data_IF_544637732239
#
_entry.id   IF_544637732239
#
_cell.length_a   1.000
_cell.length_b   1.000
_cell.length_c   1.000
_cell.angle_alpha   90.00
_cell.angle_beta   90.00
_cell.angle_gamma   90.00
#
_symmetry.space_group_name_H-M   'P 1'
#
loop_
_entity.id
_entity.type
_entity.pdbx_description
1 polymer ?
#
# COMPACT_ATOMS: atom_id res chain seq x y z
N UNK A 1 19.56 -26.08 -30.20
CA UNK A 1 19.55 -27.18 -31.53
C UNK A 1 18.16 -28.73 -30.39
N UNK A 2 18.07 -28.50 -29.56
CA UNK A 2 17.35 -29.34 -28.74
C UNK A 2 15.48 -29.40 -29.35
N UNK A 3 15.21 -27.87 -29.63
CA UNK A 3 13.97 -27.71 -29.81
C UNK A 3 14.03 -28.05 -31.64
N UNK A 4 15.04 -27.93 -32.79
CA UNK A 4 15.02 -28.42 -33.83
C UNK A 4 15.13 -29.74 -34.03
N UNK A 5 15.13 -30.52 -33.18
CA UNK A 5 15.28 -32.04 -33.54
C UNK A 5 13.98 -32.77 -33.13
N UNK A 6 12.96 -31.54 -32.28
CA UNK A 6 12.01 -31.98 -32.20
C UNK A 6 10.43 -31.71 -32.87
N UNK A 7 11.04 -30.45 -33.46
CA UNK A 7 10.68 -30.28 -34.75
C UNK A 7 10.33 -30.96 -36.32
N UNK A 8 12.03 -31.40 -36.26
CA UNK A 8 12.26 -32.45 -37.81
C UNK A 8 11.47 -33.64 -37.28
N UNK A 9 11.34 -34.23 -36.34
CA UNK A 9 9.95 -35.21 -36.37
C UNK A 9 8.60 -35.17 -36.69
N UNK A 10 8.22 -33.68 -37.03
CA UNK A 10 6.37 -33.25 -37.41
C UNK A 10 6.89 -32.77 -38.50
N UNK A 11 7.89 -32.11 -38.94
CA UNK A 11 8.13 -32.06 -40.15
C UNK A 11 8.48 -33.21 -41.44
N UNK A 12 9.43 -34.05 -40.79
CA UNK A 12 10.13 -35.41 -41.71
C UNK A 12 8.44 -36.15 -42.22
N UNK A 13 7.43 -36.25 -41.79
CA UNK A 13 6.82 -37.18 -42.11
C UNK A 13 5.64 -36.43 -43.07
N UNK A 14 5.89 -34.49 -43.65
CA UNK A 14 5.63 -33.94 -44.03
C UNK A 14 6.07 -33.82 -45.35
N UNK A 15 7.55 -33.95 -45.52
CA UNK A 15 8.51 -34.07 -45.98
C UNK A 15 8.58 -35.33 -47.34
N UNK A 16 8.01 -36.57 -46.44
CA UNK A 16 7.70 -37.70 -47.03
C UNK A 16 6.70 -38.13 -47.46
N UNK A 17 5.63 -37.45 -47.54
CA UNK A 17 4.37 -37.82 -48.07
C UNK A 17 4.04 -37.31 -49.06
N UNK A 18 4.63 -36.17 -49.60
CA UNK A 18 4.21 -35.49 -51.30
C UNK A 18 5.10 -35.10 -51.83
N UNK A 19 4.89 -35.50 -53.46
CA UNK A 19 5.98 -35.67 -54.18
C UNK A 19 6.41 -34.21 -54.53
N UNK A 20 6.91 -33.57 -53.47
CA UNK A 20 7.28 -32.02 -53.48
C UNK A 20 8.44 -31.79 -54.45
N UNK A 21 8.26 -30.49 -55.15
CA UNK A 21 9.24 -29.93 -55.80
C UNK A 21 10.63 -29.37 -55.25
N UNK A 22 11.49 -28.99 -56.19
CA UNK A 22 12.23 -28.19 -55.08
C UNK A 22 12.27 -27.02 -54.08
N UNK A 23 11.53 -25.97 -54.85
CA UNK A 23 11.12 -25.11 -54.20
C UNK A 23 10.22 -25.17 -53.29
N UNK A 24 9.57 -26.06 -53.06
CA UNK A 24 8.57 -26.47 -52.33
C UNK A 24 9.43 -26.96 -50.75
N UNK A 25 10.60 -27.72 -51.17
CA UNK A 25 11.37 -27.87 -49.52
C UNK A 25 11.82 -26.78 -49.21
N UNK A 26 11.90 -25.43 -50.26
CA UNK A 26 12.95 -24.85 -49.53
C UNK A 26 12.24 -23.74 -48.63
N UNK A 27 10.84 -23.68 -49.15
CA UNK A 27 9.70 -23.14 -48.22
C UNK A 27 9.28 -24.02 -47.06
N UNK A 28 9.27 -25.46 -47.02
CA UNK A 28 9.15 -25.96 -45.93
C UNK A 28 9.80 -25.99 -44.57
N UNK A 29 11.70 -25.56 -45.70
CA UNK A 29 12.67 -25.56 -44.20
C UNK A 29 12.85 -24.21 -43.72
N UNK A 30 12.53 -23.13 -44.76
CA UNK A 30 11.89 -21.91 -44.53
C UNK A 30 11.11 -21.95 -42.94
N UNK A 31 9.66 -22.56 -43.49
CA UNK A 31 8.93 -22.02 -42.41
C UNK A 31 9.12 -22.94 -40.77
N UNK A 32 10.22 -24.04 -41.02
CA UNK A 32 10.47 -24.56 -40.32
C UNK A 32 11.16 -23.91 -39.27
N UNK A 33 12.49 -23.03 -39.91
CA UNK A 33 13.24 -22.22 -39.16
C UNK A 33 12.12 -20.74 -38.64
N UNK A 34 11.51 -20.70 -39.26
CA UNK A 34 10.21 -19.65 -38.69
C UNK A 34 9.98 -20.17 -37.30
N UNK A 35 9.44 -21.53 -37.27
CA UNK A 35 8.55 -21.63 -36.80
C UNK A 35 9.46 -21.80 -35.31
N UNK A 36 10.42 -22.65 -35.41
CA UNK A 36 11.69 -22.34 -34.18
C UNK A 36 11.56 -21.31 -33.67
N UNK A 37 12.14 -20.38 -34.59
CA UNK A 37 11.84 -18.90 -34.12
C UNK A 37 11.10 -17.99 -32.91
N UNK A 38 10.17 -18.25 -33.84
CA UNK A 38 8.78 -17.80 -33.02
C UNK A 38 9.08 -18.75 -31.70
N UNK A 39 8.76 -20.22 -31.59
CA UNK A 39 8.64 -20.96 -30.46
C UNK A 39 9.91 -20.10 -29.21
N UNK A 40 11.04 -19.91 -29.96
CA UNK A 40 12.37 -19.36 -29.17
C UNK A 40 11.61 -18.10 -28.50
N UNK A 41 11.40 -17.62 -29.34
CA UNK A 41 10.51 -15.74 -28.59
C UNK A 41 9.36 -15.70 -27.62
N UNK A 42 8.74 -17.19 -27.91
CA UNK A 42 7.49 -16.99 -27.12
C UNK A 42 8.33 -17.37 -25.88
N UNK A 43 8.84 -18.07 -25.56
CA UNK A 43 9.41 -18.99 -24.18
C UNK A 43 10.37 -17.70 -23.79
N UNK A 44 11.01 -16.90 -24.28
CA UNK A 44 11.99 -16.25 -24.11
C UNK A 44 10.86 -14.83 -23.47
N UNK A 45 10.06 -14.18 -24.05
CA UNK A 45 9.20 -13.85 -23.58
C UNK A 45 7.87 -14.62 -21.95
N UNK A 46 7.72 -15.26 -22.44
CA UNK A 46 6.51 -16.10 -21.05
C UNK A 46 8.04 -15.99 -20.06
N UNK A 47 9.72 -15.90 -20.27
CA UNK A 47 10.61 -15.48 -19.13
C UNK A 47 10.69 -14.41 -18.92
N UNK A 48 10.68 -13.37 -19.40
CA UNK A 48 10.81 -11.81 -19.16
C UNK A 48 9.40 -11.42 -18.76
N UNK A 49 8.10 -12.13 -19.03
CA UNK A 49 7.03 -11.49 -18.00
C UNK A 49 7.02 -12.30 -16.90
N UNK A 50 7.32 -13.39 -16.99
CA UNK A 50 7.71 -14.18 -15.25
C UNK A 50 8.40 -13.11 -14.46
N UNK A 51 9.77 -12.65 -14.61
CA UNK A 51 10.44 -12.30 -13.77
C UNK A 51 10.30 -10.45 -14.02
N UNK A 52 9.28 -10.11 -14.81
CA UNK A 52 8.62 -8.80 -14.69
C UNK A 52 7.48 -8.73 -13.67
N UNK A 53 6.96 -9.93 -13.22
CA UNK A 53 5.77 -10.26 -12.50
C UNK A 53 6.36 -10.26 -10.92
N UNK A 54 7.82 -10.71 -10.76
CA UNK A 54 8.39 -10.99 -9.64
C UNK A 54 8.99 -9.53 -9.16
N UNK A 55 9.56 -9.06 -10.14
CA UNK A 55 10.19 -7.57 -9.64
C UNK A 55 8.89 -6.41 -9.37
N UNK A 56 8.10 -6.71 -10.08
CA UNK A 56 6.70 -5.67 -9.75
C UNK A 56 6.27 -6.34 -8.23
N UNK A 57 6.13 -7.50 -7.68
CA UNK A 57 5.54 -8.53 -6.39
C UNK A 57 6.70 -7.60 -5.64
N UNK A 58 7.76 -7.89 -5.48
CA UNK A 58 9.02 -6.77 -4.86
C UNK A 58 9.09 -5.87 -5.00
N UNK A 59 8.73 -4.64 -5.62
CA UNK A 59 8.02 -3.44 -5.37
C UNK A 59 6.89 -2.90 -4.73
N UNK A 60 6.03 -3.83 -4.91
CA UNK A 60 4.96 -3.52 -3.95
C UNK A 60 5.36 -4.18 -2.45
N UNK A 61 6.14 -4.94 -1.95
CA UNK A 61 6.78 -4.72 -0.86
C UNK A 61 7.66 -4.10 -0.40
N UNK A 62 8.68 -3.63 -1.14
CA UNK A 62 9.63 -2.70 -1.05
C UNK A 62 9.37 -1.28 -1.01
N UNK A 63 8.20 -0.72 -0.84
CA UNK A 63 7.28 0.55 -0.86
C UNK A 63 8.38 1.78 -0.50
N UNK A 64 9.29 1.37 -0.04
CA UNK A 64 10.11 2.23 1.39
C UNK A 64 11.23 3.19 0.36
N UNK A 65 11.77 2.47 -0.21
CA UNK A 65 13.04 2.63 -0.71
C UNK A 65 13.07 2.30 -3.24
N UNK A 66 12.35 2.95 -3.26
CA UNK A 66 12.52 3.13 -5.20
C UNK A 66 13.70 3.83 -5.15
N UNK A 67 14.55 3.25 -5.58
CA UNK A 67 15.78 4.22 -6.07
C UNK A 67 15.66 4.56 -7.09
N UNK A 68 16.36 6.34 -7.42
CA UNK A 68 16.43 6.47 -8.81
C UNK A 68 16.96 5.60 -10.30
N UNK A 69 17.97 4.72 -9.70
CA UNK A 69 18.45 3.83 -10.57
C UNK A 69 17.92 2.40 -10.84
N UNK A 70 17.01 2.17 -10.40
CA UNK A 70 15.11 1.44 -10.67
C UNK A 70 14.82 1.79 -11.50
N UNK A 71 14.30 2.80 -11.59
CA UNK A 71 13.20 3.80 -12.46
C UNK A 71 13.85 3.60 -13.75
N UNK A 72 15.70 3.98 -13.99
CA UNK A 72 15.96 4.28 -15.22
C UNK A 72 16.04 2.87 -15.81
N UNK A 73 16.63 1.52 -14.54
CA UNK A 73 16.52 0.54 -15.32
C UNK A 73 15.02 -0.25 -15.76
N UNK A 74 13.76 0.39 -14.97
CA UNK A 74 12.28 0.09 -15.95
C UNK A 74 12.55 0.75 -17.04
N UNK A 75 12.66 2.11 -17.10
CA UNK A 75 12.49 3.08 -18.39
C UNK A 75 13.46 2.02 -19.82
N UNK A 76 14.51 1.76 -18.83
CA UNK A 76 15.09 1.10 -20.12
C UNK A 76 14.76 -0.10 -20.87
N UNK A 77 14.45 -1.11 -20.06
CA UNK A 77 13.78 -2.34 -19.79
C UNK A 77 12.21 -1.93 -20.88
N UNK A 78 11.61 -1.01 -20.75
CA UNK A 78 10.72 -0.41 -21.43
C UNK A 78 10.77 -0.31 -23.11
N UNK A 79 12.07 0.54 -23.09
CA UNK A 79 12.72 0.39 -24.69
C UNK A 79 12.74 -0.68 -24.92
N UNK A 80 13.65 -1.77 -24.53
CA UNK A 80 14.05 -3.08 -25.22
C UNK A 80 13.07 -3.91 -25.18
N UNK A 81 11.61 -3.85 -24.23
CA UNK A 81 10.39 -4.26 -24.80
C UNK A 81 9.88 -3.62 -26.53
N UNK A 82 9.92 -2.57 -26.46
CA UNK A 82 9.10 -1.53 -27.84
C UNK A 82 9.95 -2.38 -28.59
N UNK A 83 11.42 -2.05 -28.97
CA UNK A 83 12.06 -2.95 -29.90
C UNK A 83 11.95 -4.42 -29.76
N UNK A 84 11.78 -5.14 -28.72
CA UNK A 84 11.44 -7.07 -29.26
C UNK A 84 10.02 -6.59 -29.69
N UNK A 85 9.12 -6.18 -29.39
CA UNK A 85 7.81 -5.70 -30.05
C UNK A 85 7.79 -5.35 -31.96
N UNK A 86 8.68 -4.72 -32.37
CA UNK A 86 8.93 -4.28 -33.77
C UNK A 86 9.31 -5.82 -34.51
N UNK A 87 10.59 -5.99 -33.70
CA UNK A 87 11.30 -7.58 -34.39
C UNK A 87 10.01 -8.84 -34.63
N UNK A 88 9.06 -8.34 -33.54
CA UNK A 88 8.27 -9.81 -33.66
C UNK A 88 7.17 -9.61 -34.63
N UNK A 89 6.92 -8.14 -34.54
CA UNK A 89 5.93 -8.30 -35.84
C UNK A 89 6.73 -8.26 -36.68
N UNK A 90 7.60 -8.27 -37.09
CA UNK A 90 8.19 -8.14 -38.34
C UNK A 90 8.45 -9.78 -38.62
N UNK A 91 8.81 -10.49 -38.00
CA UNK A 91 9.21 -12.27 -38.05
C UNK A 91 7.57 -12.91 -37.77
N UNK A 92 6.36 -11.82 -37.30
CA UNK A 92 4.95 -12.85 -37.85
C UNK A 92 4.70 -12.52 -38.88
N UNK A 93 4.54 -11.50 -39.24
CA UNK A 93 4.43 -10.91 -40.97
C UNK A 93 4.96 -11.30 -41.91
N UNK A 94 6.76 -12.13 -41.89
CA UNK A 94 6.86 -13.04 -42.59
C UNK A 94 6.93 -14.06 -42.71
N UNK A 95 6.06 -14.84 -41.44
CA UNK A 95 5.68 -16.09 -40.92
C UNK A 95 4.29 -16.01 -41.68
N UNK A 96 3.54 -15.05 -41.44
CA UNK A 96 2.29 -15.13 -42.14
C UNK A 96 1.99 -15.39 -44.00
N UNK A 97 3.23 -14.25 -44.24
CA UNK A 97 2.84 -14.15 -45.87
C UNK A 97 3.84 -15.33 -46.25
N UNK A 98 4.89 -16.34 -45.76
CA UNK A 98 4.85 -17.40 -45.64
C UNK A 98 4.03 -18.57 -46.14
N UNK A 99 2.92 -18.49 -44.93
CA UNK A 99 2.15 -19.31 -45.25
C UNK A 99 1.10 -19.00 -46.11
N UNK A 100 0.58 -17.97 -46.56
CA UNK A 100 -0.22 -17.19 -47.59
C UNK A 100 0.54 -17.98 -48.79
N UNK A 101 1.91 -17.62 -48.87
CA UNK A 101 2.17 -18.65 -50.34
C UNK A 101 2.24 -19.70 -50.45
N UNK A 102 2.30 -20.38 -49.32
CA UNK A 102 2.55 -22.24 -48.78
C UNK A 102 1.04 -22.54 -49.18
N UNK A 103 -0.18 -21.65 -49.01
CA UNK A 103 -1.52 -21.98 -49.16
C UNK A 103 -1.74 -21.74 -50.54
N UNK A 104 -1.39 -21.38 -51.64
CA UNK A 104 -1.83 -21.49 -52.99
C UNK A 104 -1.31 -22.28 -53.76
N UNK A 105 0.32 -22.65 -53.30
CA UNK A 105 0.97 -24.65 -53.82
C UNK A 105 -0.68 -25.19 -54.07
N UNK A 106 -0.90 -25.87 -55.07
CA UNK A 106 -1.77 -27.02 -54.84
C UNK A 106 -1.32 -28.08 -54.40
N UNK A 107 -0.32 -28.92 -54.56
CA UNK A 107 0.43 -29.58 -53.89
C UNK A 107 0.52 -29.80 -52.66
N UNK A 108 0.25 -28.81 -51.78
CA UNK A 108 0.36 -28.67 -50.23
C UNK A 108 -0.94 -28.68 -49.80
N UNK A 109 -1.81 -28.06 -50.30
CA UNK A 109 -3.01 -27.74 -50.17
C UNK A 109 -3.93 -29.18 -49.59
N UNK A 110 -3.60 -30.37 -49.85
CA UNK A 110 -4.16 -31.78 -50.30
C UNK A 110 -3.57 -32.09 -48.64
N UNK A 111 -2.99 -31.85 -47.77
CA UNK A 111 -2.24 -32.28 -46.64
C UNK A 111 -2.48 -31.09 -45.45
N UNK A 112 -3.54 -32.25 -44.84
CA UNK A 112 -4.59 -32.32 -43.67
C UNK A 112 -3.06 -31.92 -42.76
N UNK A 113 -2.01 -32.27 -42.92
CA UNK A 113 -1.21 -32.42 -41.77
C UNK A 113 -0.65 -30.70 -41.91
N UNK A 114 0.25 -30.29 -42.93
CA UNK A 114 0.64 -28.85 -43.59
C UNK A 114 -0.87 -27.88 -43.08
N UNK A 115 -1.82 -27.82 -43.41
CA UNK A 115 -3.09 -27.04 -42.20
C UNK A 115 -2.95 -27.18 -41.36
N UNK A 116 -3.32 -27.98 -40.32
CA UNK A 116 -2.91 -28.27 -38.79
C UNK A 116 -1.27 -26.97 -38.44
N UNK A 117 -0.39 -27.35 -39.05
CA UNK A 117 0.63 -26.53 -38.79
C UNK A 117 0.54 -25.66 -38.88
N UNK A 118 -0.43 -24.73 -40.34
CA UNK A 118 -0.69 -23.73 -40.33
C UNK A 118 -1.68 -23.01 -39.49
N UNK A 119 -2.44 -23.34 -39.12
CA UNK A 119 -3.81 -23.12 -37.99
C UNK A 119 -2.38 -22.95 -36.76
N UNK A 120 -1.60 -23.54 -36.35
CA UNK A 120 -0.70 -23.67 -35.02
C UNK A 120 0.17 -22.62 -34.97
N UNK A 121 0.61 -22.15 -36.47
CA UNK A 121 1.96 -21.06 -36.53
C UNK A 121 1.03 -19.61 -36.59
N UNK A 122 -0.33 -19.83 -36.84
CA UNK A 122 -1.15 -18.59 -37.02
C UNK A 122 -2.07 -18.03 -35.39
N UNK A 123 -2.13 -19.60 -35.26
CA UNK A 123 -2.37 -19.35 -33.29
C UNK A 123 -1.00 -18.57 -32.73
N UNK A 124 0.11 -19.28 -32.91
CA UNK A 124 1.30 -18.86 -32.15
C UNK A 124 1.75 -17.54 -32.56
N UNK A 125 1.60 -16.62 -33.59
CA UNK A 125 2.34 -15.73 -34.31
C UNK A 125 0.63 -14.35 -33.56
N UNK A 126 -0.34 -14.83 -33.49
CA UNK A 126 -1.51 -14.10 -32.89
C UNK A 126 -1.21 -13.88 -31.62
N UNK A 127 -0.93 -15.03 -30.41
CA UNK A 127 -0.86 -15.13 -29.20
C UNK A 127 0.72 -14.17 -29.15
N UNK A 128 1.39 -14.14 -29.76
CA UNK A 128 3.02 -13.78 -29.71
C UNK A 128 2.93 -12.44 -29.72
N UNK A 129 1.81 -11.44 -30.53
CA UNK A 129 1.48 -10.47 -31.13
C UNK A 129 0.95 -9.45 -29.95
N UNK A 130 -0.62 -10.41 -29.23
CA UNK A 130 -1.22 -10.25 -28.32
C UNK A 130 -0.32 -9.73 -27.14
N UNK A 131 0.39 -11.11 -26.84
CA UNK A 131 1.49 -10.87 -25.67
C UNK A 131 2.59 -9.52 -25.62
N UNK A 132 3.06 -9.46 -26.72
CA UNK A 132 4.00 -8.48 -26.80
C UNK A 132 3.13 -7.19 -26.87
N UNK A 133 1.84 -6.88 -27.47
CA UNK A 133 1.47 -5.57 -27.59
C UNK A 133 0.99 -5.25 -26.11
N UNK A 134 0.59 -5.88 -25.74
CA UNK A 134 -0.50 -5.47 -23.98
C UNK A 134 1.17 -5.15 -23.24
N UNK A 135 2.39 -5.96 -23.33
CA UNK A 135 3.32 -6.18 -21.93
C UNK A 135 3.94 -5.19 -21.69
N UNK A 136 4.56 -3.95 -23.25
CA UNK A 136 4.82 -2.45 -22.94
C UNK A 136 3.84 -1.41 -22.23
N UNK A 137 2.32 -1.39 -22.57
CA UNK A 137 1.61 -0.06 -21.80
C UNK A 137 1.41 -0.98 -20.56
N UNK A 138 1.04 -2.06 -20.15
CA UNK A 138 1.31 -2.71 -18.75
C UNK A 138 2.66 -2.06 -17.78
N UNK A 139 3.63 -2.00 -18.21
CA UNK A 139 4.86 -1.87 -17.86
C UNK A 139 4.90 -0.19 -17.24
N UNK A 140 4.35 0.53 -18.67
CA UNK A 140 3.87 2.22 -18.76
C UNK A 140 3.11 2.50 -17.87
N UNK A 141 2.12 1.63 -17.50
CA UNK A 141 0.73 2.26 -16.68
C UNK A 141 1.63 1.77 -14.99
N UNK A 142 2.25 1.13 -15.29
CA UNK A 142 2.72 0.51 -13.30
C UNK A 142 3.64 1.85 -13.39
N UNK A 143 4.94 1.84 -14.03
CA UNK A 143 6.01 3.20 -14.43
C UNK A 143 5.12 3.95 -13.68
N UNK A 144 4.15 4.62 -14.26
CA UNK A 144 3.24 5.86 -14.13
C UNK A 144 2.58 6.03 -12.64
N UNK A 145 2.21 5.20 -12.16
CA UNK A 145 1.64 4.48 -10.92
C UNK A 145 2.55 5.11 -9.80
N UNK A 146 4.07 3.93 -9.80
CA UNK A 146 5.27 4.75 -8.86
C UNK A 146 5.53 5.80 -9.08
N UNK A 147 6.02 6.26 -10.26
CA UNK A 147 6.28 7.97 -10.62
C UNK A 147 5.33 8.73 -9.53
N UNK A 148 3.90 8.63 -9.84
CA UNK A 148 3.01 9.36 -8.65
C UNK A 148 3.23 9.11 -7.24
N UNK A 149 3.44 7.84 -6.85
CA UNK A 149 3.41 7.29 -5.28
C UNK A 149 4.86 8.08 -4.69
N UNK A 150 5.88 8.25 -5.64
CA UNK A 150 7.11 8.84 -4.82
C UNK A 150 6.80 10.04 -5.23
N UNK A 151 6.14 11.05 -6.19
CA UNK A 151 5.50 12.51 -6.17
C UNK A 151 4.82 12.85 -5.04
N UNK A 152 3.70 11.59 -4.52
CA UNK A 152 3.20 11.98 -3.32
C UNK A 152 3.73 11.73 -2.11
N UNK A 153 4.97 11.01 -2.30
CA UNK A 153 5.62 10.74 -0.61
C UNK A 153 6.62 12.10 -0.86
N UNK A 154 7.70 12.44 -1.69
CA UNK A 154 7.85 13.75 -1.35
C UNK A 154 7.36 15.07 -1.17
N UNK A 155 6.34 14.90 -2.25
CA UNK A 155 4.83 16.18 -1.65
C UNK A 155 4.72 16.18 0.01
N UNK A 156 4.60 14.64 0.56
CA UNK A 156 4.36 14.25 2.12
C UNK A 156 5.78 15.06 2.65
N UNK A 157 7.06 14.68 2.77
CA UNK A 157 8.36 15.50 3.33
C UNK A 157 8.34 16.42 3.17
N UNK A 158 8.29 17.28 2.37
CA UNK A 158 8.05 18.72 2.35
C UNK A 158 7.13 19.31 2.40
N UNK A 159 5.74 18.59 2.69
CA UNK A 159 4.69 19.33 3.58
C UNK A 159 5.17 18.44 5.09
N UNK A 160 5.54 17.54 5.40
CA UNK A 160 6.08 17.67 7.21
C UNK A 160 6.79 18.53 7.43
N UNK A 161 7.91 18.91 6.84
CA UNK A 161 9.32 20.26 6.40
C UNK A 161 8.94 21.28 6.60
N UNK A 162 7.54 22.05 6.05
CA UNK A 162 6.83 23.08 5.87
C UNK A 162 6.30 23.23 7.38
N UNK A 163 5.53 22.23 7.52
CA UNK A 163 4.89 21.97 8.89
C UNK A 163 5.55 22.25 10.18
N UNK A 164 6.82 21.21 10.39
CA UNK A 164 7.85 21.63 11.33
C UNK A 164 8.45 22.85 11.48
N UNK A 165 8.41 23.70 10.13
CA UNK A 165 8.97 25.05 9.75
C UNK A 165 8.06 25.96 10.30
N UNK A 166 6.42 25.92 10.20
CA UNK A 166 5.68 26.81 10.93
C UNK A 166 5.65 26.49 12.46
N UNK A 167 5.65 25.81 12.56
CA UNK A 167 6.18 25.03 14.33
C UNK A 167 7.43 25.73 14.72
N UNK A 168 8.49 25.47 14.54
CA UNK A 168 9.37 25.73 15.16
C UNK A 168 9.79 27.30 14.76
N UNK A 169 9.38 28.02 13.61
CA UNK A 169 10.00 29.45 13.49
C UNK A 169 9.28 30.58 14.72
N UNK A 170 8.08 30.73 14.69
CA UNK A 170 7.50 31.07 15.87
C UNK A 170 8.13 30.91 17.58
N UNK A 171 8.28 29.89 17.84
CA UNK A 171 8.50 29.43 18.86
C UNK A 171 9.97 29.48 19.09
N UNK A 172 10.84 29.40 17.76
CA UNK A 172 12.42 30.14 17.73
C UNK A 172 12.21 31.81 18.21
N UNK A 173 11.57 31.88 17.44
CA UNK A 173 11.47 34.05 17.58
C UNK A 173 11.00 34.58 18.86
N UNK A 174 9.78 33.36 19.74
CA UNK A 174 9.42 33.84 20.70
C UNK A 174 10.65 33.49 21.80
N UNK A 175 11.22 32.61 22.08
CA UNK A 175 12.39 31.66 22.23
C UNK A 175 13.91 33.17 22.62
N UNK A 176 14.58 33.60 21.47
CA UNK A 176 15.25 34.61 21.05
C UNK A 176 14.54 36.06 21.42
N UNK A 177 13.41 36.56 21.48
CA UNK A 177 12.96 37.43 22.34
C UNK A 177 12.67 37.38 23.76
N UNK A 178 12.37 36.20 24.51
CA UNK A 178 12.64 36.53 26.18
C UNK A 178 14.53 36.02 25.94
N UNK A 179 15.34 35.93 25.16
CA UNK A 179 16.82 35.50 25.63
C UNK A 179 17.21 36.93 25.49
N UNK A 180 16.91 38.05 24.84
CA UNK A 180 17.35 39.71 24.85
C UNK A 180 16.57 40.66 25.80
N UNK A 181 15.30 40.46 26.15
CA UNK A 181 14.53 41.00 27.75
C UNK A 181 15.02 40.33 28.98
N UNK A 182 15.57 40.89 30.02
CA UNK A 182 15.16 41.16 31.43
C UNK A 182 15.95 40.55 32.12
N UNK A 183 16.06 40.97 33.54
CA UNK A 183 16.75 40.19 34.62
C UNK A 183 15.75 39.65 35.86
N UNK A 184 16.24 38.45 36.19
CA UNK A 184 15.64 36.48 36.72
C UNK A 184 13.63 37.18 37.13
N UNK A 185 14.02 38.58 37.97
CA UNK A 185 12.78 38.52 38.98
C UNK A 185 11.84 38.84 38.46
N UNK A 186 11.84 39.36 36.58
CA UNK A 186 10.79 39.79 36.29
C UNK A 186 10.21 38.86 34.72
N UNK A 187 11.49 37.40 34.86
CA UNK A 187 10.66 36.30 34.07
C UNK A 187 9.80 35.71 34.58
N UNK A 188 9.51 35.21 35.91
CA UNK A 188 8.48 34.30 35.96
C UNK A 188 7.10 35.18 35.09
N UNK A 189 6.62 36.06 35.43
CA UNK A 189 5.05 36.75 34.22
C UNK A 189 5.96 36.98 32.89
N UNK A 190 7.00 37.33 32.16
CA UNK A 190 7.31 36.69 31.21
C UNK A 190 7.18 35.35 30.10
N UNK A 191 7.73 34.41 31.47
CA UNK A 191 7.79 33.22 31.15
C UNK A 191 5.93 32.37 30.92
N UNK A 192 4.90 32.81 31.97
CA UNK A 192 3.88 32.67 31.86
C UNK A 192 3.54 33.61 30.30
N UNK A 193 3.39 34.60 30.36
CA UNK A 193 2.99 35.33 28.93
C UNK A 193 3.26 33.88 27.56
N UNK A 194 5.07 33.88 27.35
CA UNK A 194 5.40 32.79 26.33
C UNK A 194 4.61 31.52 26.43
N UNK A 195 4.62 31.01 27.64
CA UNK A 195 3.94 29.40 27.85
C UNK A 195 2.37 29.91 26.80
N UNK A 196 1.85 30.78 27.14
CA UNK A 196 0.13 31.67 27.27
C UNK A 196 -0.02 31.33 25.74
N UNK A 197 1.31 31.89 25.13
CA UNK A 197 1.56 32.27 23.56
C UNK A 197 1.83 31.07 23.11
N UNK A 198 2.89 29.95 23.17
CA UNK A 198 2.87 28.42 22.87
C UNK A 198 1.48 27.47 22.82
N UNK A 199 0.95 27.42 24.40
CA UNK A 199 -0.36 27.04 24.01
C UNK A 199 -1.22 27.68 22.68
N UNK A 200 -1.21 28.92 22.87
CA UNK A 200 -2.44 29.37 21.76
C UNK A 200 -2.04 28.96 20.34
N UNK A 201 -0.68 29.21 20.25
CA UNK A 201 0.21 28.82 18.77
C UNK A 201 -0.60 27.34 18.52
N UNK A 202 0.02 26.62 19.25
CA UNK A 202 -0.74 25.35 19.63
C UNK A 202 -1.74 24.65 19.28
N UNK A 203 -2.10 25.51 19.95
CA UNK A 203 -3.82 25.20 19.61
C UNK A 203 -4.62 25.32 18.20
N UNK A 204 -3.84 26.55 17.64
CA UNK A 204 -4.41 27.17 16.59
C UNK A 204 -3.76 26.05 15.56
N UNK A 205 -2.52 25.70 15.59
CA UNK A 205 -2.23 24.05 14.98
C UNK A 205 -2.63 23.36 14.81
N UNK A 206 -2.76 22.81 15.92
CA UNK A 206 -3.90 21.63 15.78
C UNK A 206 -5.22 21.86 15.67
N UNK A 207 -6.34 23.03 15.92
CA UNK A 207 -7.30 23.38 15.21
C UNK A 207 -7.16 23.14 13.85
N UNK A 208 -6.48 24.33 13.05
CA UNK A 208 -6.11 23.93 11.42
C UNK A 208 -5.88 22.65 11.00
N UNK A 209 -4.80 21.44 11.35
CA UNK A 209 -4.28 20.01 11.32
C UNK A 209 -6.03 19.64 10.89
N UNK A 210 -7.11 19.50 12.44
CA UNK A 210 -8.21 18.76 11.90
C UNK A 210 -9.37 19.23 11.09
N UNK A 211 -8.89 20.54 10.91
CA UNK A 211 -10.02 21.26 9.90
C UNK A 211 -9.53 20.69 8.33
N UNK A 212 -8.36 20.76 8.29
CA UNK A 212 -8.04 20.35 7.12
C UNK A 212 -8.41 18.57 6.92
N UNK A 213 -7.74 17.75 8.11
CA UNK A 213 -8.42 16.70 7.84
C UNK A 213 -10.11 16.32 7.46
N UNK A 214 -10.60 16.95 8.68
CA UNK A 214 -11.85 17.08 8.57
C UNK A 214 -12.43 17.24 7.20
N UNK A 215 -12.00 18.42 6.25
CA UNK A 215 -11.96 18.83 5.00
C UNK A 215 -12.06 17.49 4.06
N UNK A 216 -10.54 17.13 4.34
CA UNK A 216 -10.29 15.83 3.53
C UNK A 216 -10.92 14.56 3.49
N UNK A 217 -11.64 14.61 4.92
CA UNK A 217 -12.71 13.27 5.09
C UNK A 217 -13.64 13.53 4.60
N UNK A 218 -14.43 15.32 4.02
CA UNK A 218 -15.29 15.45 3.77
C UNK A 218 -15.63 15.36 2.10
N UNK A 219 -14.68 15.38 1.38
CA UNK A 219 -14.56 14.95 0.25
C UNK A 219 -14.30 13.70 -0.85
N UNK A 220 -14.22 12.22 0.47
CA UNK A 220 -14.60 11.69 -0.60
C UNK A 220 -12.97 10.69 -0.69
N UNK A 221 -13.97 9.60 0.25
CA UNK A 221 -12.74 8.29 -0.07
C UNK A 221 -11.72 7.63 0.96
N UNK A 222 -12.10 8.06 2.45
CA UNK A 222 -11.25 7.11 3.47
C UNK A 222 -11.87 6.38 4.22
N UNK A 223 -12.77 5.42 3.14
CA UNK A 223 -13.44 4.24 4.48
C UNK A 223 -12.15 3.24 5.15
N UNK A 224 -13.02 3.43 6.36
CA UNK A 224 -11.72 2.61 7.28
C UNK A 224 -10.69 2.72 7.65
N UNK A 225 -10.28 3.78 8.52
CA UNK A 225 -9.77 3.23 9.80
C UNK A 225 -9.13 4.15 10.73
N UNK A 226 -10.92 4.67 11.70
CA UNK A 226 -10.69 5.12 13.08
C UNK A 226 -11.83 4.35 13.56
N UNK A 227 -12.12 3.16 14.15
CA UNK A 227 -13.19 2.59 14.38
C UNK A 227 -12.80 3.67 16.13
N UNK A 228 -14.27 4.45 16.41
CA UNK A 228 -14.63 5.49 16.63
C UNK A 228 -14.63 4.36 18.63
N UNK A 229 -13.25 4.22 19.31
CA UNK A 229 -13.18 3.80 20.65
C UNK A 229 -12.59 4.92 21.25
N UNK A 230 -12.20 6.09 20.50
CA UNK A 230 -11.52 6.89 21.20
C UNK A 230 -12.78 8.77 21.44
N UNK A 231 -13.90 8.02 20.88
CA UNK A 231 -14.75 9.27 21.39
C UNK A 231 -15.01 9.26 23.00
N UNK A 232 -14.59 8.77 23.78
CA UNK A 232 -14.74 9.19 25.04
C UNK A 232 -13.74 9.71 25.93
N UNK A 233 -12.52 9.45 25.49
CA UNK A 233 -11.35 10.12 26.06
C UNK A 233 -11.29 11.36 25.42
N UNK A 234 -12.14 11.96 24.13
CA UNK A 234 -11.82 13.37 23.77
C UNK A 234 -13.03 13.82 24.23
N UNK A 235 -14.12 13.15 25.20
CA UNK A 235 -14.78 13.97 25.90
C UNK A 235 -14.34 15.12 27.05
N UNK A 236 -13.20 13.92 27.35
CA UNK A 236 -12.56 14.56 29.22
C UNK A 236 -11.55 15.65 29.11
N UNK A 237 -10.74 15.02 27.77
CA UNK A 237 -9.19 16.05 27.55
C UNK A 237 -9.65 17.52 26.77
N UNK A 238 -10.66 17.42 26.11
CA UNK A 238 -11.03 18.67 25.38
C UNK A 238 -11.46 20.25 26.46
N UNK A 239 -12.55 20.11 27.31
CA UNK A 239 -13.05 20.70 28.60
C UNK A 239 -11.96 20.75 28.96
N UNK A 240 -10.74 20.14 29.61
CA UNK A 240 -9.69 20.56 30.42
C UNK A 240 -8.63 21.18 29.66
N UNK A 241 -8.74 21.14 28.32
CA UNK A 241 -7.88 22.14 27.83
C UNK A 241 -8.50 23.38 27.62
N UNK A 242 -9.54 23.36 27.04
CA UNK A 242 -10.20 24.91 27.04
C UNK A 242 -10.24 25.26 28.52
N UNK A 243 -10.13 24.85 29.68
CA UNK A 243 -9.66 25.17 30.88
C UNK A 243 -8.21 26.39 31.33
N UNK A 244 -7.59 25.37 30.68
CA UNK A 244 -5.97 25.47 30.49
C UNK A 244 -5.82 26.88 29.27
N UNK A 245 -6.72 26.87 28.27
CA UNK A 245 -6.41 28.34 27.20
C UNK A 245 -7.09 28.99 27.91
N UNK A 246 -8.03 29.26 28.30
CA UNK A 246 -8.67 29.73 28.98
C UNK A 246 -7.67 30.62 30.32
N UNK A 247 -7.59 30.06 31.44
CA UNK A 247 -6.41 30.27 32.53
C UNK A 247 -5.11 31.38 31.55
N UNK A 248 -4.96 30.96 30.65
CA UNK A 248 -3.77 31.69 30.01
C UNK A 248 -3.97 32.94 29.48
N UNK A 249 -5.33 33.16 28.57
CA UNK A 249 -5.68 33.99 28.06
C UNK A 249 -6.21 34.97 28.93
N UNK A 250 -6.95 35.05 30.02
CA UNK A 250 -7.33 35.68 31.25
C UNK A 250 -6.32 36.09 32.11
N UNK A 251 -5.02 35.31 32.32
CA UNK A 251 -3.57 36.04 32.57
C UNK A 251 -2.65 36.85 31.99
N UNK A 252 -2.94 36.85 30.81
CA UNK A 252 -2.54 37.53 29.67
C UNK A 252 -3.14 38.95 29.80
N UNK A 253 -4.90 38.55 29.56
CA UNK A 253 -5.66 39.92 29.47
C UNK A 253 -5.65 41.29 30.60
N UNK A 254 -5.65 40.47 31.74
CA UNK A 254 -6.64 41.14 32.80
C UNK A 254 -5.44 41.27 33.81
N UNK A 255 -5.07 39.81 34.51
CA UNK A 255 -4.38 39.82 35.57
C UNK A 255 -3.74 38.37 35.61
N UNK A 256 -1.99 38.41 36.12
CA UNK A 256 -1.73 36.75 35.72
C UNK A 256 -1.94 35.93 37.13
N UNK A 257 -1.99 36.84 37.90
CA UNK A 257 -2.36 36.15 39.32
C UNK A 257 -3.43 35.41 39.25
N UNK A 258 -4.42 35.96 38.47
CA UNK A 258 -5.72 35.55 38.32
C UNK A 258 -5.98 34.32 37.40
N UNK A 259 -5.15 34.29 36.75
CA UNK A 259 -4.57 33.24 35.79
C UNK A 259 -4.01 31.58 35.89
N UNK A 260 -3.32 32.46 36.99
CA UNK A 260 -2.58 31.04 37.98
C UNK A 260 -3.47 30.59 38.73
N UNK A 261 -4.40 31.09 39.40
CA UNK A 261 -5.25 30.41 40.49
C UNK A 261 -6.10 29.90 39.57
N UNK A 262 -6.79 30.13 38.29
CA UNK A 262 -7.70 29.69 37.34
C UNK A 262 -6.68 28.31 36.88
N UNK A 263 -6.13 28.47 36.56
CA UNK A 263 -5.00 26.94 36.26
C UNK A 263 -4.83 26.18 37.01
N UNK A 264 -4.69 26.77 38.82
CA UNK A 264 -4.24 25.91 39.83
C UNK A 264 -5.55 24.88 40.25
N UNK A 265 -6.68 25.65 40.57
CA UNK A 265 -7.76 24.95 40.38
C UNK A 265 -8.55 23.91 39.18
N UNK A 266 -8.15 24.28 37.70
CA UNK A 266 -8.44 23.69 36.88
C UNK A 266 -7.29 22.30 37.26
N UNK A 267 -6.03 22.19 36.96
CA UNK A 267 -5.38 21.17 37.45
C UNK A 267 -5.64 20.57 38.65
N UNK A 268 -6.22 21.05 40.00
CA UNK A 268 -6.52 20.12 41.04
C UNK A 268 -7.95 19.50 40.99
N UNK A 269 -8.48 20.17 40.12
CA UNK A 269 -10.07 19.32 39.93
C UNK A 269 -9.42 18.58 38.83
N UNK A 270 -8.63 18.21 38.01
CA UNK A 270 -8.43 17.47 36.36
C UNK A 270 -7.78 16.01 37.48
N UNK A 271 -6.66 16.32 38.76
CA UNK A 271 -5.84 15.26 39.51
C UNK A 271 -7.52 14.49 39.84
N UNK A 272 -8.16 15.85 40.85
CA UNK A 272 -9.13 15.12 41.53
C UNK A 272 -9.85 14.28 41.05
N UNK A 273 -10.32 14.56 39.52
CA UNK A 273 -11.05 13.63 38.79
C UNK A 273 -10.67 12.36 38.39
N UNK A 274 -9.33 12.50 38.08
CA UNK A 274 -8.64 10.87 37.71
C UNK A 274 -8.69 10.38 38.92
N UNK A 275 -8.05 10.71 40.38
CA UNK A 275 -7.96 9.54 41.18
C UNK A 275 -9.32 9.08 41.40
N UNK A 276 -10.35 9.74 41.30
CA UNK A 276 -11.81 9.44 41.56
C UNK A 276 -12.42 8.09 40.74
N UNK A 277 -12.21 8.56 39.46
CA UNK A 277 -12.24 7.38 38.13
C UNK A 277 -11.74 6.37 38.18
N UNK A 278 -10.02 5.99 38.80
CA UNK A 278 -9.65 5.10 39.24
C UNK A 278 -10.43 4.40 40.26
N UNK A 279 -10.54 5.02 41.67
CA UNK A 279 -10.74 4.48 42.69
C UNK A 279 -11.86 4.07 42.14
N UNK A 280 -13.54 4.41 41.47
CA UNK A 280 -14.71 3.89 40.96
C UNK A 280 -14.04 2.64 40.15
N UNK A 281 -13.25 2.70 39.27
CA UNK A 281 -12.88 1.15 38.59
C UNK A 281 -12.07 0.47 39.43
N UNK A 282 -10.97 0.65 40.69
CA UNK A 282 -11.09 -0.41 41.38
C UNK A 282 -12.06 -0.78 41.93
N UNK A 283 -13.11 0.01 42.52
CA UNK A 283 -14.10 -0.47 43.45
C UNK A 283 -15.02 -1.54 42.46
N UNK A 284 -15.26 -1.56 41.31
CA UNK A 284 -16.44 -2.02 40.11
C UNK A 284 -15.30 -3.23 39.98
N UNK A 285 -14.20 -3.09 40.18
CA UNK A 285 -13.21 -4.63 39.59
C UNK A 285 -13.53 -5.36 40.84
N UNK A 286 -13.18 -4.74 41.73
CA UNK A 286 -13.17 -5.61 43.15
C UNK A 286 -14.80 -6.00 43.46
N UNK A 287 -15.87 -5.17 43.68
CA UNK A 287 -17.20 -6.40 43.23
C UNK A 287 -17.78 -7.04 42.37
N UNK A 288 -17.27 -6.66 40.96
CA UNK A 288 -17.20 -7.61 40.11
C UNK A 288 -16.89 -9.33 40.82
N UNK A 289 -14.70 -8.92 40.91
CA UNK A 289 -14.25 -9.99 41.26
C UNK A 289 -15.25 -11.03 42.85
N UNK A 290 -16.00 -10.32 43.53
CA UNK A 290 -16.79 -10.75 44.47
C UNK A 290 -17.79 -11.78 44.35
N UNK A 291 -18.62 -10.82 43.38
CA UNK A 291 -19.70 -11.58 42.86
C UNK A 291 -19.07 -12.92 42.01
N UNK A 292 -17.94 -12.96 41.16
CA UNK A 292 -17.50 -14.19 40.83
C UNK A 292 -17.22 -15.41 41.88
N UNK A 293 -16.87 -14.90 42.82
CA UNK A 293 -16.12 -15.66 44.36
C UNK A 293 -17.44 -16.32 44.69
N UNK A 294 -18.47 -15.26 44.89
CA UNK A 294 -19.53 -15.36 46.02
C UNK A 294 -20.70 -16.58 44.96
N UNK A 295 -20.55 -16.74 43.52
CA UNK A 295 -21.39 -17.71 42.78
C UNK A 295 -20.31 -18.68 42.46
N UNK A 296 -19.64 -18.70 42.60
CA UNK A 296 -18.56 -20.38 42.74
C UNK A 296 -18.30 -20.56 43.91
N UNK A 297 -18.72 -20.32 44.86
CA UNK A 297 -18.93 -20.59 46.51
C UNK A 297 -20.46 -21.29 46.02
N UNK A 298 -21.33 -20.64 45.81
CA UNK A 298 -22.89 -21.41 45.17
C UNK A 298 -23.35 -22.59 44.86
N UNK A 299 -22.14 -22.31 43.46
CA UNK A 299 -22.57 -23.39 42.32
C UNK A 299 -21.39 -24.78 43.38
N UNK A 300 -20.59 -24.55 43.90
CA UNK A 300 -19.84 -25.70 44.43
C UNK A 300 -20.86 -26.25 45.72
N UNK A 301 -21.39 -25.42 46.59
CA UNK A 301 -22.19 -26.50 47.48
C UNK A 301 -23.52 -26.84 46.60
N UNK A 302 -23.40 -26.68 45.44
CA UNK A 302 -25.14 -27.45 45.09
C UNK A 302 -24.28 -28.70 44.13
N UNK A 303 -23.32 -28.81 44.02
CA UNK A 303 -22.63 -29.89 43.28
C UNK A 303 -22.90 -30.72 44.28
N UNK A 304 -21.94 -30.19 45.65
CA UNK A 304 -21.73 -31.28 46.62
C UNK A 304 -22.97 -31.75 47.47
N UNK A 305 -23.91 -31.22 47.47
CA UNK A 305 -25.34 -31.31 48.54
C UNK A 305 -26.01 -32.29 47.52
N UNK A 306 -25.89 -32.42 46.21
CA UNK A 306 -26.66 -33.39 45.33
C UNK A 306 -25.99 -34.91 45.12
N UNK A 307 -25.29 -35.34 46.04
CA UNK A 307 -23.87 -36.36 46.52
C UNK A 307 -24.49 -36.94 47.62
N UNK A 308 -25.42 -36.62 48.59
CA UNK A 308 -25.92 -36.86 49.56
C UNK A 308 -27.45 -37.66 49.98
N UNK A 309 -27.82 -37.98 49.01
CA UNK A 309 -29.40 -38.90 49.12
C UNK A 309 -28.93 -40.11 48.25
N UNK A 310 -28.50 -40.95 48.11
CA UNK A 310 -28.69 -42.32 48.36
C UNK A 310 -28.88 -43.14 49.41
N UNK A 311 -29.88 -43.32 49.82
CA UNK A 311 -30.74 -44.16 50.98
C UNK A 311 -30.48 -45.08 51.17
N UNK A 312 -29.44 -45.97 51.95
CA UNK A 312 -29.13 -47.30 52.05
C UNK A 312 -30.15 -48.45 52.85
N UNK A 313 -31.14 -48.41 52.38
CA UNK A 313 -32.63 -49.20 53.09
C UNK A 313 -33.13 -50.23 52.25
N UNK A 314 -31.53 -51.13 51.98
CA UNK A 314 -32.01 -52.17 51.38
C UNK A 314 -31.47 -53.29 51.71
N UNK A 315 -31.55 -53.49 53.59
CA UNK A 315 -31.42 -55.09 54.17
C UNK A 315 -32.26 -55.15 55.14
#
# INVERSE_FOLDING_TARGET
MHEMTELDKIYQPILQGAGLTGEDYSGLFLLQFCHCVLSHQRRSLDELQKRQNELLETLSRVNENITSSFLENIARKSFEFDRLHHETIAIISVTEGLLDVMSVSENLKESKKLQRLAVELKRICHDLGLATSTLAPRLEERLKFVEISRNIRESSSLWLLSLMAGIFLPLSLASSLLSMQTRLSDLHYLLYDFCGVIAIFGTLTVVCVRLIRLFASYKGNVHDVFHVHTGIHWAFILPEWMVVLSSFLVGMIKDEGLGLRILGFGTASAIGAFFLIAAVRVFIHYWKKREEITLRAAFVQVITGNQGSTDPTLG
#
